data_IF_515445320153
#
_entry.id   IF_515445320153
#
_cell.length_a   1.000
_cell.length_b   1.000
_cell.length_c   1.000
_cell.angle_alpha   90.00
_cell.angle_beta   90.00
_cell.angle_gamma   90.00
#
_symmetry.space_group_name_H-M   'P 1'
#
loop_
_entity.id
_entity.type
_entity.pdbx_description
1 polymer ?
#
# COMPACT_ATOMS: atom_id res chain seq x y z
N UNK A 1 -16.94 11.43 -17.37
CA UNK A 1 -16.15 12.93 -16.90
C UNK A 1 -16.06 12.93 -15.31
N UNK A 2 -14.74 13.51 -15.19
CA UNK A 2 -14.73 13.10 -13.94
C UNK A 2 -15.14 14.35 -12.63
N UNK A 3 -16.68 13.84 -12.00
CA UNK A 3 -17.47 14.98 -11.86
C UNK A 3 -16.98 15.65 -9.99
N UNK A 4 -15.50 15.24 -9.46
CA UNK A 4 -15.28 15.89 -8.47
C UNK A 4 -14.82 16.93 -9.07
N UNK A 5 -14.30 17.66 -10.18
CA UNK A 5 -13.62 18.93 -10.57
C UNK A 5 -14.70 20.32 -10.55
N UNK A 6 -16.12 19.64 -10.83
CA UNK A 6 -17.33 20.30 -11.10
C UNK A 6 -18.41 20.51 -10.00
N UNK A 7 -17.82 20.07 -8.84
CA UNK A 7 -18.83 19.91 -7.49
C UNK A 7 -18.55 20.93 -6.45
N UNK A 8 -17.35 21.50 -6.58
CA UNK A 8 -17.30 22.39 -5.26
C UNK A 8 -17.02 21.29 -4.42
N UNK A 9 -16.18 20.33 -4.45
CA UNK A 9 -16.31 19.34 -3.50
C UNK A 9 -15.58 19.81 -1.92
N UNK A 10 -16.10 19.66 -0.91
CA UNK A 10 -15.64 20.31 0.11
C UNK A 10 -14.35 19.76 0.50
N UNK A 11 -13.30 20.64 0.83
CA UNK A 11 -11.90 20.66 1.45
C UNK A 11 -11.18 20.48 0.02
N UNK A 12 -11.67 20.06 -1.56
CA UNK A 12 -10.53 20.29 -2.22
C UNK A 12 -10.28 22.30 -2.77
N UNK A 13 -11.12 23.02 -2.23
CA UNK A 13 -10.39 24.65 -1.96
C UNK A 13 -9.21 24.65 -1.42
N UNK A 14 -8.78 23.53 0.00
CA UNK A 14 -7.73 23.96 0.43
C UNK A 14 -6.59 23.53 -0.79
N UNK A 15 -6.86 22.89 -1.91
CA UNK A 15 -5.63 22.36 -2.56
C UNK A 15 -5.04 23.28 -4.17
N UNK A 16 -5.96 24.59 -3.29
CA UNK A 16 -5.11 26.28 -3.80
C UNK A 16 -4.08 26.46 -3.67
N UNK A 17 -3.13 26.48 -4.67
CA UNK A 17 -1.26 26.66 -4.89
C UNK A 17 -0.58 25.11 -4.19
N UNK A 18 -1.31 23.81 -4.01
CA UNK A 18 -0.89 22.93 -4.09
C UNK A 18 0.22 22.32 -5.04
N UNK A 19 0.99 20.98 -4.96
CA UNK A 19 1.48 20.82 -5.68
C UNK A 19 1.97 19.19 -5.76
N UNK A 20 1.53 18.77 -6.77
CA UNK A 20 1.91 16.98 -7.15
C UNK A 20 2.93 16.64 -6.58
N UNK A 21 3.68 15.64 -6.10
CA UNK A 21 4.89 14.94 -6.37
C UNK A 21 4.73 14.28 -7.38
N UNK A 22 5.67 14.00 -8.11
CA UNK A 22 5.68 14.00 -9.42
C UNK A 22 6.68 12.18 -9.49
N UNK A 23 7.06 12.19 -8.09
CA UNK A 23 7.20 10.54 -7.97
C UNK A 23 6.09 9.73 -7.26
N UNK A 24 5.10 8.71 -7.94
CA UNK A 24 4.44 8.14 -7.24
C UNK A 24 5.33 7.11 -6.68
N UNK A 25 4.06 6.59 -5.83
CA UNK A 25 4.29 5.05 -5.41
C UNK A 25 3.56 4.20 -5.85
N UNK A 26 4.37 3.03 -6.44
CA UNK A 26 3.12 1.84 -6.71
C UNK A 26 3.15 1.16 -5.79
N UNK A 27 1.96 0.53 -6.01
CA UNK A 27 1.04 0.07 -5.52
C UNK A 27 0.11 -1.25 -6.39
N UNK A 28 0.44 -2.72 -5.68
CA UNK A 28 0.37 -3.92 -6.23
C UNK A 28 -0.94 -4.66 -5.40
N UNK A 29 -1.34 -5.62 -6.23
CA UNK A 29 -2.34 -6.47 -5.90
C UNK A 29 -1.75 -7.56 -5.06
N UNK A 30 -2.14 -8.53 -4.32
CA UNK A 30 -1.42 -9.58 -3.59
C UNK A 30 -1.26 -10.69 -4.45
N UNK A 31 -0.98 -10.54 -6.26
CA UNK A 31 -0.75 -11.37 -6.39
C UNK A 31 0.55 -10.92 -7.62
N UNK A 32 0.85 -9.21 -7.37
CA UNK A 32 2.37 -8.68 -7.48
C UNK A 32 1.94 -7.90 -9.09
N UNK A 33 0.69 -8.07 -9.71
CA UNK A 33 0.46 -7.03 -11.12
C UNK A 33 0.22 -5.63 -10.25
N UNK A 34 0.63 -4.82 -10.71
CA UNK A 34 0.60 -3.26 -10.36
C UNK A 34 -0.49 -3.10 -10.53
N UNK A 35 -1.30 -1.98 -9.90
CA UNK A 35 -3.04 -1.69 -9.23
C UNK A 35 -3.14 -0.18 -9.15
N UNK A 36 -2.09 0.36 -8.74
CA UNK A 36 -1.97 1.91 -8.81
C UNK A 36 -0.65 3.01 -8.69
N UNK A 37 -0.71 3.80 -9.31
CA UNK A 37 -0.03 4.99 -8.87
C UNK A 37 -0.83 5.76 -8.29
N UNK A 38 0.34 5.94 -7.17
CA UNK A 38 -0.54 6.91 -5.49
C UNK A 38 0.40 8.31 -5.70
N UNK A 39 0.04 9.24 -5.93
CA UNK A 39 0.85 10.33 -6.14
C UNK A 39 0.44 11.16 -4.64
N UNK A 40 1.25 11.43 -4.06
CA UNK A 40 1.11 12.86 -2.86
C UNK A 40 1.16 14.13 -3.27
N UNK A 41 -0.08 14.73 -2.70
CA UNK A 41 -0.30 16.18 -2.82
C UNK A 41 0.14 16.91 -1.70
N UNK A 42 1.09 18.33 -1.75
CA UNK A 42 1.57 18.87 -0.77
C UNK A 42 1.29 19.87 -0.78
N UNK A 43 1.07 20.90 0.24
CA UNK A 43 1.40 22.47 0.20
C UNK A 43 1.85 22.86 1.21
N UNK A 44 2.90 23.80 1.35
CA UNK A 44 3.42 24.22 2.47
C UNK A 44 4.79 23.10 3.03
N UNK A 45 4.97 22.28 1.94
CA UNK A 45 5.70 21.03 2.85
C UNK A 45 4.56 20.21 3.48
N UNK A 46 3.13 20.37 3.73
CA UNK A 46 2.10 19.38 4.57
C UNK A 46 1.69 18.31 3.20
N UNK A 47 1.50 16.67 3.77
CA UNK A 47 0.57 16.07 2.85
C UNK A 47 -0.82 16.81 3.19
N UNK A 48 -1.76 16.92 2.10
CA UNK A 48 -2.62 17.32 2.18
C UNK A 48 -3.64 16.50 1.61
N UNK A 49 -3.07 15.60 0.64
CA UNK A 49 -4.35 14.56 -0.37
C UNK A 49 -3.43 13.75 -1.00
N UNK A 50 -4.04 12.36 -1.59
CA UNK A 50 -3.34 11.45 -2.38
C UNK A 50 -4.21 11.50 -3.86
N UNK A 51 -3.58 11.14 -4.96
CA UNK A 51 -4.60 10.80 -5.95
C UNK A 51 -4.15 9.35 -6.47
N UNK A 52 -4.97 8.24 -7.19
CA UNK A 52 -4.81 7.38 -6.87
C UNK A 52 -4.97 7.06 -8.79
N UNK A 53 -4.42 6.68 -9.16
CA UNK A 53 -4.00 6.53 -11.04
C UNK A 53 -4.14 4.79 -11.14
N UNK A 54 -4.83 4.51 -11.97
CA UNK A 54 -4.72 2.79 -12.08
C UNK A 54 -3.95 2.43 -12.95
N UNK A 55 -3.20 1.83 -12.77
CA UNK A 55 -2.16 1.62 -13.70
C UNK A 55 -2.37 0.27 -14.61
N UNK A 56 -3.89 0.00 -14.71
CA UNK A 56 -4.28 -0.93 -15.94
C UNK A 56 -5.46 -0.52 -16.77
N UNK A 57 -5.40 0.01 -18.01
CA UNK A 57 -6.21 0.91 -18.59
C UNK A 57 -7.82 0.17 -18.66
N UNK A 58 -7.69 -1.26 -18.33
CA UNK A 58 -8.98 -2.13 -18.61
C UNK A 58 -9.78 -1.47 -16.96
N UNK A 59 -9.06 -0.60 -15.77
CA UNK A 59 -9.71 -0.46 -14.89
C UNK A 59 -11.01 0.97 -14.77
N UNK A 60 -10.92 1.17 -16.04
CA UNK A 60 -12.11 2.09 -16.64
C UNK A 60 -11.35 3.13 -16.63
N UNK A 61 -11.81 4.23 -15.55
CA UNK A 61 -11.63 5.63 -15.46
C UNK A 61 -9.87 5.79 -15.52
N UNK A 62 -9.16 6.53 -15.48
CA UNK A 62 -7.75 6.95 -15.19
C UNK A 62 -7.59 7.21 -13.61
N UNK A 63 -8.30 7.80 -13.33
CA UNK A 63 -8.57 8.67 -11.89
C UNK A 63 -9.35 7.69 -11.03
N UNK A 64 -8.74 6.87 -9.99
CA UNK A 64 -9.38 6.14 -9.10
C UNK A 64 -9.86 6.62 -8.33
N UNK A 65 -8.95 7.34 -7.35
CA UNK A 65 -9.47 8.11 -6.23
C UNK A 65 -8.61 9.79 -6.09
N UNK A 66 -9.59 10.46 -5.66
CA UNK A 66 -8.79 11.97 -4.76
C UNK A 66 -8.74 11.23 -3.24
N UNK A 67 -8.31 11.52 -2.46
CA UNK A 67 -8.05 11.42 -1.33
C UNK A 67 -7.63 13.05 -0.61
N UNK A 68 -8.19 13.65 0.26
CA UNK A 68 -8.48 14.49 0.97
C UNK A 68 -8.28 14.43 2.33
N UNK A 69 -7.22 15.43 2.96
CA UNK A 69 -6.59 15.25 4.40
C UNK A 69 -5.90 13.75 4.99
N UNK A 70 -5.16 13.42 3.56
CA UNK A 70 -4.41 12.18 3.75
C UNK A 70 -3.33 11.96 4.61
N UNK A 71 -3.25 10.82 6.18
CA UNK A 71 -2.79 10.76 6.83
C UNK A 71 -0.95 10.34 6.11
N UNK A 72 -0.06 11.08 6.56
CA UNK A 72 1.00 10.44 6.02
C UNK A 72 1.28 8.72 6.38
N UNK A 73 2.13 7.25 6.16
CA UNK A 73 2.62 7.01 6.39
C UNK A 73 3.91 6.45 6.16
N UNK A 74 4.71 5.56 7.46
CA UNK A 74 6.06 5.02 6.70
C UNK A 74 5.82 4.23 5.89
N UNK A 75 6.53 4.27 4.70
CA UNK A 75 6.59 2.92 3.92
C UNK A 75 7.65 2.07 3.68
N UNK A 76 8.78 3.38 4.21
CA UNK A 76 10.48 2.68 4.46
C UNK A 76 10.26 1.83 5.65
N UNK A 77 9.95 2.31 6.78
CA UNK A 77 9.77 1.90 8.01
C UNK A 77 8.77 0.07 7.97
N UNK A 78 7.81 0.49 6.92
CA UNK A 78 6.93 -0.77 7.15
C UNK A 78 7.65 -1.97 6.04
N UNK A 79 8.10 -1.22 5.03
CA UNK A 79 9.04 -2.23 3.79
C UNK A 79 10.61 -3.02 5.08
N UNK A 80 10.82 -2.09 5.78
CA UNK A 80 12.31 -2.77 6.67
C UNK A 80 11.43 -3.75 7.70
N UNK A 81 10.32 -3.59 8.19
CA UNK A 81 9.67 -4.28 8.73
C UNK A 81 9.35 -5.52 8.27
N UNK A 82 9.33 -5.35 7.31
CA UNK A 82 8.57 -6.70 6.52
C UNK A 82 9.79 -7.58 6.55
N UNK A 83 10.66 -7.02 5.71
CA UNK A 83 11.64 -7.98 5.25
C UNK A 83 12.60 -8.45 6.79
N UNK A 84 12.76 -7.75 7.53
CA UNK A 84 13.38 -8.02 9.22
C UNK A 84 12.04 -9.76 9.77
N UNK A 85 11.18 -9.53 9.38
CA UNK A 85 10.24 -10.53 9.42
C UNK A 85 10.44 -11.63 8.87
N UNK A 86 10.80 -11.40 7.50
CA UNK A 86 11.04 -12.82 6.40
C UNK A 86 12.08 -13.32 6.20
N UNK A 87 13.69 -12.51 7.13
CA UNK A 87 14.47 -13.10 7.48
C UNK A 87 13.78 -14.42 8.39
N UNK A 88 13.71 -13.38 9.49
CA UNK A 88 14.13 -14.25 10.42
C UNK A 88 13.04 -15.34 10.39
N UNK A 89 11.74 -15.80 9.76
CA UNK A 89 10.63 -16.75 9.32
C UNK A 89 11.46 -17.60 8.38
N UNK A 90 12.32 -17.12 7.47
CA UNK A 90 12.73 -17.87 6.51
C UNK A 90 14.51 -17.65 6.34
N UNK A 91 15.45 -17.74 7.43
CA UNK A 91 16.71 -17.23 7.58
C UNK A 91 17.51 -17.95 6.27
N UNK A 92 17.37 -19.11 5.94
CA UNK A 92 18.13 -19.06 4.61
C UNK A 92 17.34 -19.20 3.09
N UNK A 93 16.10 -18.11 3.71
CA UNK A 93 15.32 -18.15 2.27
C UNK A 93 15.69 -16.76 1.38
N UNK A 94 15.90 -17.06 0.03
CA UNK A 94 15.92 -16.11 -0.77
C UNK A 94 14.70 -14.94 -0.89
N UNK A 95 14.89 -13.94 -0.36
CA UNK A 95 13.81 -12.86 -0.85
C UNK A 95 13.88 -12.61 -2.56
N UNK A 96 13.00 -12.83 -3.02
CA UNK A 96 12.33 -12.23 -4.10
C UNK A 96 11.92 -10.64 -4.39
N UNK A 97 10.86 -10.41 -4.02
CA UNK A 97 10.68 -8.84 -3.88
C UNK A 97 9.56 -8.21 -2.67
N UNK A 98 9.84 -7.27 -2.40
CA UNK A 98 9.15 -6.72 -1.55
C UNK A 98 8.35 -5.62 -2.34
N UNK A 99 7.15 -5.51 -1.95
CA UNK A 99 6.34 -4.40 -2.40
C UNK A 99 5.21 -4.13 -1.73
N UNK A 100 4.74 -2.51 -1.73
CA UNK A 100 3.57 -2.16 -1.24
C UNK A 100 2.39 -2.92 -1.89
N UNK A 101 1.72 -3.10 -1.63
CA UNK A 101 0.52 -4.24 -2.01
C UNK A 101 -0.93 -3.26 -1.13
N UNK A 102 -2.15 -3.02 -2.00
CA UNK A 102 -3.48 -2.66 -1.67
C UNK A 102 -4.28 -4.24 -1.08
N UNK A 103 -4.85 -4.29 -0.05
CA UNK A 103 -5.42 -5.72 0.51
C UNK A 103 -6.88 -5.32 0.34
N UNK A 104 -7.22 -4.82 0.17
CA UNK A 104 -8.85 -4.31 0.90
C UNK A 104 -8.81 -2.61 1.38
N UNK A 105 -9.23 -2.20 0.02
CA UNK A 105 -8.68 -0.73 -0.51
C UNK A 105 -9.71 -0.35 0.91
N UNK A 106 -9.32 0.90 1.13
CA UNK A 106 -7.57 1.68 1.47
C UNK A 106 -6.47 0.77 2.22
N UNK A 107 -6.92 -0.66 2.50
CA UNK A 107 -5.98 -0.60 3.38
C UNK A 107 -4.52 -1.55 2.40
N UNK A 108 -3.76 -0.36 2.48
CA UNK A 108 -2.09 -0.83 2.07
C UNK A 108 -1.13 -1.32 3.40
N UNK A 109 -0.06 -2.47 2.70
CA UNK A 109 0.75 -2.70 3.38
C UNK A 109 1.81 -3.40 2.72
N UNK A 110 2.98 -3.75 3.25
CA UNK A 110 3.91 -4.41 2.67
C UNK A 110 3.94 -5.95 2.15
N UNK A 111 3.87 -6.61 1.06
CA UNK A 111 4.38 -7.68 1.11
C UNK A 111 6.04 -8.39 0.44
N UNK A 112 6.66 -8.94 1.41
CA UNK A 112 7.83 -9.84 0.99
C UNK A 112 7.25 -11.18 0.44
N UNK A 113 8.22 -11.46 -0.53
CA UNK A 113 8.29 -13.09 -1.15
C UNK A 113 9.29 -13.74 -1.14
N UNK A 114 9.58 -14.99 -0.40
CA UNK A 114 10.82 -15.08 -0.01
C UNK A 114 10.51 -17.09 -0.64
N UNK A 115 12.04 -17.06 -1.52
CA UNK A 115 11.77 -18.52 -2.29
C UNK A 115 12.71 -19.38 -1.06
N UNK A 116 12.29 -20.33 -0.44
CA UNK A 116 12.37 -21.21 0.46
C UNK A 116 13.66 -22.18 -0.08
N UNK A 117 15.16 -22.62 0.67
CA UNK A 117 16.16 -22.79 -0.24
C UNK A 117 15.88 -24.27 -0.05
N UNK A 118 15.32 -25.07 1.18
CA UNK A 118 15.16 -26.33 1.12
C UNK A 118 14.22 -26.86 0.54
N UNK A 119 13.06 -26.49 0.55
CA UNK A 119 11.98 -27.12 -0.61
C UNK A 119 11.84 -26.63 -1.71
N UNK A 120 12.05 -25.04 -2.02
CA UNK A 120 12.05 -24.37 -3.29
C UNK A 120 10.83 -23.76 -3.28
N UNK A 121 9.78 -24.08 -2.17
CA UNK A 121 8.59 -23.27 -2.12
C UNK A 121 8.47 -21.73 -2.43
N UNK A 122 7.73 -20.77 -2.50
CA UNK A 122 7.58 -19.52 -2.21
C UNK A 122 6.41 -19.03 -1.24
N UNK A 123 6.70 -18.25 -0.08
CA UNK A 123 6.07 -17.59 0.99
C UNK A 123 5.68 -16.34 0.99
N UNK A 124 4.33 -16.15 1.06
CA UNK A 124 4.19 -14.53 1.30
C UNK A 124 4.09 -14.10 2.57
N UNK A 125 4.73 -12.81 2.68
CA UNK A 125 4.88 -12.60 4.47
C UNK A 125 3.99 -10.73 3.85
N UNK A 126 2.92 -10.89 4.48
CA UNK A 126 2.23 -9.53 4.87
C UNK A 126 2.12 -8.64 5.82
N UNK A 127 2.80 -7.26 5.60
CA UNK A 127 2.88 -6.97 6.66
C UNK A 127 1.56 -5.77 6.60
N UNK A 128 1.07 -5.39 7.20
CA UNK A 128 -0.40 -4.23 7.09
C UNK A 128 0.30 -3.34 7.23
N UNK A 129 -0.17 -1.97 6.96
CA UNK A 129 0.26 -0.91 7.38
C UNK A 129 -1.23 -0.02 7.90
N UNK A 130 -1.69 -0.77 8.61
CA UNK A 130 -3.40 -0.21 9.34
C UNK A 130 -3.28 1.32 9.89
N UNK A 131 -3.85 2.09 9.67
CA UNK A 131 -3.63 3.45 9.87
C UNK A 131 -3.89 3.03 11.56
N UNK A 132 -2.81 4.00 12.10
CA UNK A 132 -3.20 4.64 13.56
C UNK A 132 -4.62 5.14 13.79
N UNK A 133 -5.12 4.22 14.49
CA UNK A 133 -6.71 4.68 15.13
C UNK A 133 -7.53 3.30 14.48
N UNK A 134 -8.50 2.81 14.38
CA UNK A 134 -9.25 2.73 15.88
C UNK A 134 -8.84 1.29 16.38
N UNK A 135 -8.74 1.75 17.63
CA UNK A 135 -9.00 2.85 19.45
C UNK A 135 -7.83 2.66 19.80
N UNK A 136 -7.76 3.74 20.73
CA UNK A 136 -6.79 3.89 22.07
C UNK A 136 -6.97 2.53 22.91
N UNK A 137 -7.06 1.61 22.91
CA UNK A 137 -6.21 0.90 24.32
C UNK A 137 -5.40 -0.27 23.91
N UNK A 138 -4.56 -0.67 24.90
CA UNK A 138 -3.39 -1.56 25.22
C UNK A 138 -2.86 -2.75 24.52
N UNK A 139 -2.08 -2.70 23.65
CA UNK A 139 -1.51 -4.72 23.78
C UNK A 139 -2.25 -5.28 22.31
N UNK A 140 -2.65 -5.10 21.20
CA UNK A 140 -3.61 -6.00 20.58
C UNK A 140 -3.10 -5.92 19.41
N UNK A 141 -2.47 -5.27 18.70
CA UNK A 141 -1.89 -4.93 17.42
C UNK A 141 -0.95 -5.64 16.63
N UNK A 142 -0.47 -6.31 17.07
CA UNK A 142 1.15 -6.97 16.87
C UNK A 142 -0.59 -8.63 16.71
N UNK A 143 -1.24 -8.38 16.08
CA UNK A 143 -2.18 -9.75 14.95
C UNK A 143 -1.28 -9.69 13.87
N UNK A 144 0.00 -10.15 13.64
CA UNK A 144 0.17 -11.06 12.15
C UNK A 144 -1.18 -11.32 11.53
N UNK A 145 -1.75 -10.84 10.68
CA UNK A 145 -2.51 -11.69 10.11
C UNK A 145 -2.05 -12.72 9.31
N UNK A 146 -2.54 -14.18 10.09
CA UNK A 146 -2.24 -15.23 9.80
C UNK A 146 -4.08 -15.44 9.10
N UNK A 147 -4.04 -14.39 7.96
CA UNK A 147 -5.10 -15.36 7.06
C UNK A 147 -4.06 -15.93 6.31
N UNK A 148 -4.52 -17.40 6.62
CA UNK A 148 -5.27 -18.38 5.89
C UNK A 148 -5.54 -18.32 4.60
N UNK A 149 -4.39 -18.18 3.43
CA UNK A 149 -4.05 -18.66 2.23
C UNK A 149 -3.34 -19.47 3.26
N UNK A 150 -3.66 -20.86 3.52
CA UNK A 150 -3.22 -22.07 3.13
C UNK A 150 -2.57 -21.72 1.50
N UNK A 151 -1.00 -22.19 1.19
CA UNK A 151 -1.17 -22.70 -0.06
C UNK A 151 -1.85 -22.41 -1.07
N UNK A 152 -1.55 -21.06 -1.57
CA UNK A 152 -1.93 -20.60 -2.93
C UNK A 152 -0.71 -20.94 -4.11
N UNK A 153 -1.65 -22.24 -4.64
CA UNK A 153 -0.87 -22.75 -5.69
C UNK A 153 0.25 -22.48 -6.12
N UNK A 154 1.27 -23.94 -6.07
CA UNK A 154 2.14 -23.67 -7.18
C UNK A 154 1.75 -23.35 -8.76
N UNK A 155 2.58 -22.25 -9.27
CA UNK A 155 3.01 -21.86 -10.87
C UNK A 155 3.56 -23.42 -11.01
#
# INVERSE_FOLDING_TARGET
MINFISTNTPGLENWTEAYIDPKPLELYDPSGRKLYYQFSVYKNSNLIGRIYIGADKKMGHSVQLVELDSKPFDAAKAIKKSIEIAKNEYPDGKIKSTQLVVYDYPAIGVMTVVKDKTTGNEYRIAVLTVVLLLIGDHNAAINILRLGLQSVAKA
#
